data_IF_407281420918
#
_entry.id   IF_407281420918
#
_cell.length_a   1.000
_cell.length_b   1.000
_cell.length_c   1.000
_cell.angle_alpha   90.00
_cell.angle_beta   90.00
_cell.angle_gamma   90.00
#
_symmetry.space_group_name_H-M   'P 1'
#
loop_
_entity.id
_entity.type
_entity.pdbx_description
1 polymer ?
#
# COMPACT_ATOMS: atom_id res chain seq x y z
N UNK A 1 38.67 55.50 -7.58
CA UNK A 1 39.63 54.08 -8.30
C UNK A 1 39.60 53.23 -7.71
N UNK A 2 40.24 53.49 -6.91
CA UNK A 2 40.48 52.19 -5.69
C UNK A 2 39.29 51.51 -5.16
N UNK A 3 38.33 52.01 -4.43
CA UNK A 3 37.48 51.93 -3.64
C UNK A 3 35.72 51.23 -5.15
N UNK A 4 36.18 51.83 -6.55
CA UNK A 4 35.59 51.04 -7.43
C UNK A 4 36.12 49.45 -7.83
N UNK A 5 37.11 49.49 -7.56
CA UNK A 5 38.00 48.49 -8.51
C UNK A 5 37.70 46.93 -6.81
N UNK A 6 37.42 47.29 -5.57
CA UNK A 6 37.59 46.68 -4.29
C UNK A 6 35.88 46.16 -4.18
N UNK A 7 34.74 46.89 -4.73
CA UNK A 7 33.75 46.61 -4.43
C UNK A 7 33.13 45.99 -5.87
N UNK A 8 33.55 46.24 -6.71
CA UNK A 8 33.29 45.16 -8.52
C UNK A 8 33.10 43.53 -7.85
N UNK A 9 34.22 43.08 -7.74
CA UNK A 9 34.39 41.12 -7.59
C UNK A 9 33.49 41.05 -6.70
N UNK A 10 33.29 41.05 -5.42
CA UNK A 10 31.89 40.60 -4.62
C UNK A 10 30.97 40.40 -5.24
N UNK A 11 30.78 41.71 -5.87
CA UNK A 11 29.31 41.71 -6.48
C UNK A 11 28.94 41.21 -7.93
N UNK A 12 30.22 40.82 -8.37
CA UNK A 12 30.18 39.85 -9.19
C UNK A 12 29.86 38.59 -8.72
N UNK A 13 30.85 37.90 -8.01
CA UNK A 13 30.84 36.96 -7.19
C UNK A 13 29.42 36.31 -6.44
N UNK A 14 28.75 37.57 -5.65
CA UNK A 14 27.47 37.37 -5.84
C UNK A 14 26.02 37.08 -6.42
N UNK A 15 26.32 37.98 -7.95
CA UNK A 15 25.49 37.73 -9.15
C UNK A 15 25.85 35.94 -9.67
N UNK A 16 27.14 36.03 -9.62
CA UNK A 16 27.48 34.52 -10.23
C UNK A 16 26.91 33.19 -9.26
N UNK A 17 27.07 33.44 -8.30
CA UNK A 17 26.41 32.61 -6.78
C UNK A 17 25.06 32.25 -6.69
N UNK A 18 24.00 33.68 -7.37
CA UNK A 18 22.52 33.55 -7.53
C UNK A 18 22.68 32.82 -8.73
N UNK A 19 22.98 33.54 -10.05
CA UNK A 19 22.87 32.52 -10.93
C UNK A 19 23.05 30.93 -11.15
N UNK A 20 24.21 30.83 -10.42
CA UNK A 20 24.86 28.92 -10.26
C UNK A 20 23.30 28.04 -9.28
N UNK A 21 22.92 29.01 -8.04
CA UNK A 21 21.53 28.66 -7.40
C UNK A 21 20.72 28.74 -8.12
N UNK A 22 20.64 29.74 -9.14
CA UNK A 22 19.10 29.16 -9.92
C UNK A 22 19.00 28.16 -10.84
N UNK A 23 20.41 28.17 -10.88
CA UNK A 23 20.51 26.62 -12.29
C UNK A 23 20.49 25.22 -11.46
N UNK A 24 21.30 25.31 -9.99
CA UNK A 24 20.71 24.21 -9.43
C UNK A 24 19.53 23.65 -8.99
N UNK A 25 19.09 25.14 -8.72
CA UNK A 25 17.39 24.34 -8.31
C UNK A 25 16.38 24.45 -9.05
N UNK A 26 16.61 24.49 -10.50
CA UNK A 26 16.07 24.16 -11.61
C UNK A 26 16.52 22.53 -11.83
N UNK A 27 17.69 22.58 -11.55
CA UNK A 27 17.97 21.29 -11.96
C UNK A 27 17.27 19.86 -11.04
N UNK A 28 17.24 20.21 -9.99
CA UNK A 28 16.59 19.64 -8.59
C UNK A 28 14.91 19.36 -8.71
N UNK A 29 14.27 20.01 -9.65
CA UNK A 29 12.71 19.56 -9.32
C UNK A 29 12.19 18.44 -9.91
N UNK A 30 13.00 17.73 -10.14
CA UNK A 30 12.39 16.27 -11.12
C UNK A 30 12.90 15.37 -9.74
N UNK A 31 11.36 15.04 -9.26
CA UNK A 31 10.75 13.55 -9.02
C UNK A 31 11.23 12.33 -9.33
N UNK A 32 12.25 11.73 -8.73
CA UNK A 32 12.08 9.90 -9.17
C UNK A 32 12.25 8.96 -8.54
N UNK A 33 11.81 8.11 -9.06
CA UNK A 33 11.64 6.47 -8.42
C UNK A 33 12.66 5.90 -8.48
N UNK A 34 13.55 6.01 -7.12
CA UNK A 34 14.96 4.82 -7.01
C UNK A 34 14.95 3.56 -7.40
N UNK A 35 14.07 2.89 -6.55
CA UNK A 35 13.70 1.84 -6.38
C UNK A 35 12.20 1.56 -5.68
N UNK A 36 12.25 0.19 -5.89
CA UNK A 36 10.65 -0.51 -5.23
C UNK A 36 11.08 -1.58 -4.52
N UNK A 37 10.34 -2.27 -3.46
CA UNK A 37 10.38 -3.40 -3.20
C UNK A 37 8.45 -3.63 -3.04
N UNK A 38 8.60 -5.55 -3.61
CA UNK A 38 7.52 -6.11 -2.96
C UNK A 38 7.41 -6.98 -2.06
N UNK A 39 6.16 -6.60 -1.34
CA UNK A 39 6.07 -7.97 -0.14
C UNK A 39 5.13 -9.67 -1.22
N UNK A 40 5.77 -10.58 -1.19
CA UNK A 40 5.02 -11.76 -0.91
C UNK A 40 5.01 -12.25 0.15
N UNK A 41 4.19 -12.93 0.65
CA UNK A 41 3.47 -13.62 1.94
C UNK A 41 4.17 -14.85 2.04
N UNK A 42 4.28 -15.33 3.10
CA UNK A 42 5.16 -16.94 2.98
C UNK A 42 3.85 -17.74 2.69
N UNK A 43 4.45 -19.04 2.01
CA UNK A 43 3.40 -20.00 1.63
C UNK A 43 2.30 -21.18 2.37
N UNK A 44 2.65 -20.43 3.52
CA UNK A 44 1.59 -21.26 4.97
C UNK A 44 0.62 -20.28 4.49
N UNK A 45 0.50 -19.29 3.71
CA UNK A 45 -0.52 -18.08 3.96
C UNK A 45 -1.23 -18.05 2.31
N UNK A 46 -0.75 -18.78 1.60
CA UNK A 46 -1.37 -19.63 -0.42
C UNK A 46 -2.42 -20.10 0.33
N UNK A 47 -3.15 -19.94 -0.80
CA UNK A 47 -4.79 -20.67 -0.80
C UNK A 47 -4.84 -21.19 -1.60
N UNK A 48 -4.81 -22.34 -2.36
CA UNK A 48 -5.39 -23.33 -3.20
C UNK A 48 -6.97 -23.36 -3.03
N UNK A 49 -7.40 -23.93 -4.33
CA UNK A 49 -8.93 -23.94 -4.62
C UNK A 49 -9.33 -24.96 -2.90
N UNK A 50 -8.93 -25.62 -2.55
CA UNK A 50 -9.65 -26.94 -1.36
C UNK A 50 -9.34 -25.84 -0.38
N UNK A 51 -8.16 -25.43 0.18
CA UNK A 51 -8.33 -24.39 1.08
C UNK A 51 -9.32 -23.64 1.13
N UNK A 52 -9.08 -22.59 0.15
CA UNK A 52 -10.24 -21.52 -0.44
C UNK A 52 -11.60 -22.45 -0.04
N UNK A 53 -12.13 -23.36 -0.35
CA UNK A 53 -13.52 -23.83 0.02
C UNK A 53 -13.68 -24.43 1.31
N UNK A 54 -12.63 -25.03 2.14
CA UNK A 54 -12.82 -25.14 3.22
C UNK A 54 -12.83 -23.79 3.83
N UNK A 55 -12.38 -23.02 3.83
CA UNK A 55 -12.65 -21.68 4.67
C UNK A 55 -14.26 -21.37 4.23
N UNK A 56 -14.70 -21.07 3.21
CA UNK A 56 -16.19 -20.57 2.37
C UNK A 56 -16.42 -21.48 3.47
N UNK A 57 -16.62 -22.82 3.31
CA UNK A 57 -17.78 -23.71 3.87
C UNK A 57 -17.82 -23.88 5.23
N UNK A 58 -17.05 -23.12 6.16
CA UNK A 58 -17.03 -22.80 8.01
C UNK A 58 -18.42 -21.53 7.82
N UNK A 59 -18.58 -21.05 6.88
CA UNK A 59 -19.94 -20.02 7.04
C UNK A 59 -21.12 -21.07 7.03
N UNK A 60 -21.65 -21.26 8.30
CA UNK A 60 -22.89 -21.56 8.05
C UNK A 60 -24.23 -20.51 7.84
N UNK A 61 -23.89 -19.49 7.19
CA UNK A 61 -24.89 -18.02 7.72
C UNK A 61 -25.32 -18.51 6.03
N UNK A 62 -24.31 -19.01 5.06
CA UNK A 62 -24.95 -19.23 3.84
C UNK A 62 -25.72 -20.16 3.06
N UNK A 63 -26.79 -19.29 2.22
CA UNK A 63 -28.19 -20.09 1.77
C UNK A 63 -27.07 -20.59 0.07
N UNK A 64 -27.64 -21.54 -0.46
CA UNK A 64 -27.27 -21.95 -1.88
C UNK A 64 -27.27 -21.26 -3.22
N UNK A 65 -27.78 -19.91 -2.82
CA UNK A 65 -27.66 -19.10 -4.29
C UNK A 65 -26.77 -18.21 -3.47
N UNK A 66 -26.45 -17.82 -2.14
CA UNK A 66 -25.12 -17.08 -2.00
C UNK A 66 -24.28 -17.82 -2.20
N UNK A 67 -23.70 -19.08 -1.97
CA UNK A 67 -22.94 -19.98 -2.47
C UNK A 67 -22.44 -19.83 -4.09
N UNK A 68 -23.95 -19.97 -4.35
CA UNK A 68 -23.80 -19.78 -6.40
C UNK A 68 -23.09 -18.22 -6.12
N UNK A 69 -23.68 -17.26 -6.52
CA UNK A 69 -22.92 -16.45 -6.21
C UNK A 69 -21.52 -15.80 -5.56
N UNK A 70 -21.29 -16.40 -4.48
CA UNK A 70 -19.63 -16.25 -4.15
C UNK A 70 -18.88 -17.58 -4.92
N UNK A 71 -19.23 -18.24 -5.41
CA UNK A 71 -18.16 -19.30 -6.48
C UNK A 71 -18.22 -18.39 -7.64
N UNK A 72 -19.61 -17.35 -8.58
CA UNK A 72 -19.30 -16.84 -9.51
C UNK A 72 -18.30 -15.97 -9.44
N UNK A 73 -18.97 -14.76 -8.06
CA UNK A 73 -17.36 -13.78 -8.14
C UNK A 73 -15.72 -14.48 -7.81
N UNK A 74 -15.90 -15.66 -7.19
CA UNK A 74 -15.10 -16.04 -7.10
C UNK A 74 -13.79 -16.40 -8.42
N UNK A 75 -14.27 -16.95 -9.31
CA UNK A 75 -14.05 -17.53 -10.67
C UNK A 75 -13.88 -16.29 -11.81
N UNK A 76 -14.56 -15.25 -11.68
CA UNK A 76 -14.51 -14.00 -11.89
C UNK A 76 -14.01 -13.08 -11.77
N UNK A 77 -13.14 -12.91 -10.67
CA UNK A 77 -12.45 -12.01 -10.54
C UNK A 77 -10.89 -11.87 -10.62
N UNK A 78 -10.71 -12.99 -11.35
CA UNK A 78 -8.83 -13.29 -11.88
C UNK A 78 -8.05 -13.79 -10.44
N UNK A 79 -8.73 -14.00 -9.47
CA UNK A 79 -7.73 -14.32 -8.78
C UNK A 79 -7.69 -16.02 -8.69
N UNK A 80 -6.58 -16.47 -8.44
CA UNK A 80 -5.98 -17.75 -9.09
C UNK A 80 -5.60 -18.12 -7.55
N UNK A 81 -5.26 -19.78 -7.53
CA UNK A 81 -4.14 -20.69 -5.91
C UNK A 81 -2.87 -20.05 -5.43
N UNK A 82 -2.54 -18.94 -6.18
CA UNK A 82 -1.41 -17.95 -5.68
C UNK A 82 -1.82 -16.62 -5.44
N UNK A 83 -2.91 -16.62 -4.70
CA UNK A 83 -3.33 -15.72 -3.67
C UNK A 83 -3.19 -15.93 -2.17
N UNK A 84 -2.93 -15.30 -1.57
CA UNK A 84 -2.57 -15.17 -0.04
C UNK A 84 -3.44 -14.29 1.09
N UNK A 85 -3.80 -14.98 1.95
CA UNK A 85 -4.59 -15.19 2.99
C UNK A 85 -4.38 -14.70 4.49
N UNK A 86 -5.08 -13.86 4.95
CA UNK A 86 -4.14 -13.28 6.36
C UNK A 86 -4.42 -14.92 7.77
N UNK A 87 -3.40 -14.56 8.22
CA UNK A 87 -3.42 -15.98 9.01
C UNK A 87 -4.47 -16.35 10.15
N UNK A 88 -5.48 -15.28 10.64
CA UNK A 88 -6.48 -15.34 11.22
C UNK A 88 -7.79 -16.19 10.81
N UNK A 89 -7.63 -15.84 9.68
CA UNK A 89 -8.83 -16.23 8.25
C UNK A 89 -8.23 -18.11 8.29
N UNK A 90 -6.67 -18.19 8.18
CA UNK A 90 -6.34 -19.70 7.78
C UNK A 90 -6.78 -20.47 8.84
N UNK A 91 -6.41 -19.79 9.93
CA UNK A 91 -6.74 -20.45 11.25
C UNK A 91 -7.98 -20.79 12.19
N UNK A 92 -9.25 -20.05 10.92
CA UNK A 92 -10.41 -20.39 11.61
C UNK A 92 -10.87 -19.39 12.43
N UNK A 93 -10.48 -17.98 12.68
CA UNK A 93 -10.76 -16.89 13.50
C UNK A 93 -11.33 -15.80 12.72
N UNK A 94 -11.64 -16.37 11.80
CA UNK A 94 -12.11 -15.01 10.70
C UNK A 94 -13.29 -14.25 11.63
N UNK A 95 -14.38 -14.95 12.50
CA UNK A 95 -15.35 -13.63 13.18
C UNK A 95 -15.01 -13.32 14.24
N UNK A 96 -13.66 -13.49 14.77
CA UNK A 96 -12.93 -12.42 15.51
C UNK A 96 -11.57 -12.58 15.93
N UNK A 97 -11.20 -11.09 14.42
CA UNK A 97 -10.02 -11.01 14.26
C UNK A 97 -9.22 -9.37 15.85
N UNK A 98 -8.46 -9.82 15.74
CA UNK A 98 -7.76 -8.99 17.27
C UNK A 98 -7.06 -7.94 16.29
N UNK A 99 -6.73 -7.14 17.54
CA UNK A 99 -6.03 -5.59 17.08
C UNK A 99 -4.67 -6.50 16.57
N UNK A 100 -3.96 -7.16 17.46
CA UNK A 100 -3.06 -8.11 17.32
C UNK A 100 -2.84 -9.03 16.10
N UNK A 101 -3.78 -9.17 15.73
CA UNK A 101 -3.29 -9.87 14.19
C UNK A 101 -3.34 -8.79 12.55
N UNK A 102 -3.30 -7.32 13.22
CA UNK A 102 -3.98 -6.77 12.36
C UNK A 102 -2.00 -6.00 12.73
N UNK A 103 -1.52 -5.71 13.63
CA UNK A 103 -0.82 -5.41 14.25
C UNK A 103 1.10 -6.65 13.40
N UNK A 104 0.61 -7.66 13.78
CA UNK A 104 1.51 -8.63 13.55
C UNK A 104 1.79 -8.90 12.11
N UNK A 105 0.22 -8.58 11.22
CA UNK A 105 0.61 -8.78 9.93
C UNK A 105 1.14 -7.43 9.17
N UNK A 106 0.91 -6.07 9.78
CA UNK A 106 1.35 -5.32 9.54
C UNK A 106 3.38 -5.03 9.12
N UNK A 107 3.66 -5.72 10.82
CA UNK A 107 5.16 -5.70 11.23
C UNK A 107 5.82 -6.87 10.37
N UNK A 108 4.90 -7.50 10.16
CA UNK A 108 5.53 -9.09 8.59
C UNK A 108 5.56 -8.61 7.62
N UNK A 109 5.31 -7.53 7.29
CA UNK A 109 5.25 -6.99 5.79
C UNK A 109 5.78 -5.90 5.96
N UNK A 110 5.80 -4.62 6.69
CA UNK A 110 6.60 -3.58 6.45
C UNK A 110 8.05 -3.65 6.82
N UNK A 111 8.47 -4.00 7.68
CA UNK A 111 9.68 -4.42 8.26
C UNK A 111 10.74 -5.49 7.23
N UNK A 112 10.14 -6.62 6.89
CA UNK A 112 10.86 -7.39 5.89
C UNK A 112 10.68 -6.21 4.39
N UNK A 113 10.15 -6.07 3.63
CA UNK A 113 10.09 -5.47 2.98
C UNK A 113 10.78 -3.52 2.63
N UNK A 114 11.34 -3.04 4.04
CA UNK A 114 11.99 -1.97 4.23
C UNK A 114 13.39 -2.20 4.21
N UNK A 115 13.32 -3.66 4.97
CA UNK A 115 14.89 -4.09 4.78
C UNK A 115 15.74 -4.26 3.62
N UNK A 116 14.79 -5.12 3.10
CA UNK A 116 15.21 -5.16 1.48
C UNK A 116 15.65 -4.55 0.67
N UNK A 117 14.33 -3.05 1.01
CA UNK A 117 14.75 -2.01 -0.08
C UNK A 117 15.89 -0.79 0.35
N UNK A 118 16.13 -1.28 1.69
CA UNK A 118 17.25 -0.18 1.87
C UNK A 118 18.49 -1.24 1.50
N UNK A 119 18.45 -2.36 2.18
CA UNK A 119 19.99 -3.68 0.90
C UNK A 119 19.85 -3.74 -0.40
N UNK A 120 18.82 -3.15 -1.38
CA UNK A 120 19.05 -3.15 -2.42
C UNK A 120 19.51 -1.49 -2.94
N UNK A 121 19.54 -0.51 -2.52
CA UNK A 121 19.21 0.75 -2.70
C UNK A 121 20.65 1.05 -1.90
N UNK A 122 21.15 0.90 -0.86
CA UNK A 122 22.38 1.15 -0.18
C UNK A 122 22.17 2.05 0.58
N UNK A 123 20.93 3.06 0.41
CA UNK A 123 20.18 3.93 1.14
C UNK A 123 20.36 3.56 2.66
N UNK A 124 20.86 4.65 3.79
CA UNK A 124 20.60 4.48 5.17
C UNK A 124 18.93 4.88 5.81
N UNK A 125 18.97 4.37 6.48
CA UNK A 125 17.27 4.91 7.17
C UNK A 125 17.47 6.20 7.67
N UNK A 126 18.42 6.73 7.56
CA UNK A 126 19.31 8.06 8.35
C UNK A 126 18.97 9.33 7.23
N UNK A 127 19.17 8.60 5.74
CA UNK A 127 18.85 9.73 4.79
C UNK A 127 17.66 10.10 4.31
N UNK A 128 16.98 9.23 5.12
CA UNK A 128 15.29 9.46 4.59
C UNK A 128 14.98 10.81 5.36
N UNK A 129 14.59 11.65 4.62
CA UNK A 129 13.83 12.77 5.58
C UNK A 129 12.84 12.81 5.45
N UNK A 130 11.59 12.54 4.67
CA UNK A 130 10.12 12.10 4.65
C UNK A 130 10.17 10.85 4.01
N UNK A 131 9.00 10.12 5.00
CA UNK A 131 8.30 9.18 4.94
C UNK A 131 6.97 9.51 4.71
N UNK A 132 5.91 8.84 3.22
CA UNK A 132 5.20 9.24 2.93
C UNK A 132 3.97 8.24 2.86
N UNK A 133 2.88 8.22 4.01
CA UNK A 133 2.12 7.32 3.63
C UNK A 133 1.15 7.81 3.01
N UNK A 134 0.35 7.09 2.49
CA UNK A 134 -0.99 7.16 1.89
C UNK A 134 -1.61 8.39 0.82
N UNK A 135 -2.63 8.94 0.13
CA UNK A 135 -2.34 9.93 -0.92
C UNK A 135 -2.89 11.46 -0.49
N UNK A 136 -2.74 11.37 0.86
CA UNK A 136 -3.37 12.45 1.78
C UNK A 136 -2.22 12.96 2.74
N UNK A 137 -0.78 11.99 2.76
CA UNK A 137 0.25 12.17 3.71
C UNK A 137 -0.21 12.34 5.13
N UNK A 138 -0.99 11.61 5.54
CA UNK A 138 -1.46 11.07 7.15
C UNK A 138 -0.17 10.25 7.73
N UNK A 139 0.18 10.82 8.70
CA UNK A 139 0.99 9.30 9.57
C UNK A 139 -0.29 8.85 10.35
N UNK A 140 0.29 7.59 9.88
CA UNK A 140 -0.77 6.51 10.48
C UNK A 140 -2.31 6.31 10.02
N UNK A 141 -2.63 4.98 10.71
CA UNK A 141 -3.93 4.73 10.66
C UNK A 141 -4.90 5.28 11.71
N UNK A 142 -5.55 6.35 11.33
CA UNK A 142 -6.68 6.97 11.76
C UNK A 142 -7.83 5.70 11.27
N UNK A 143 -8.43 4.67 12.19
CA UNK A 143 -9.34 4.02 11.87
C UNK A 143 -10.16 4.26 12.49
N UNK A 144 -11.27 5.73 11.91
CA UNK A 144 -12.45 6.39 12.27
C UNK A 144 -13.49 4.99 12.64
N UNK A 145 -14.73 4.92 13.36
CA UNK A 145 -15.65 3.71 13.87
C UNK A 145 -16.14 4.12 12.64
N UNK A 146 -16.25 5.09 11.66
CA UNK A 146 -16.64 5.06 10.41
C UNK A 146 -16.27 4.17 9.33
N UNK A 147 -14.90 3.76 9.33
CA UNK A 147 -14.24 2.83 8.00
C UNK A 147 -15.14 1.74 7.75
N UNK A 148 -15.55 0.65 9.02
CA UNK A 148 -16.78 -0.36 8.46
C UNK A 148 -17.31 0.41 7.60
N UNK A 149 -18.32 1.51 7.85
CA UNK A 149 -19.71 2.27 7.58
C UNK A 149 -19.14 2.61 5.78
N UNK A 150 -17.67 3.37 5.54
CA UNK A 150 -17.44 3.97 4.32
C UNK A 150 -16.85 2.14 3.67
N UNK A 151 -16.13 1.34 4.64
CA UNK A 151 -15.89 -0.40 3.94
C UNK A 151 -17.39 -0.51 3.25
N UNK A 152 -18.50 -0.62 3.63
CA UNK A 152 -19.89 -1.03 3.76
C UNK A 152 -20.41 -0.62 2.30
N UNK A 153 -20.21 0.70 2.82
CA UNK A 153 -20.61 1.84 1.80
C UNK A 153 -20.25 1.20 0.04
N UNK A 154 -18.59 1.51 0.53
CA UNK A 154 -18.18 1.29 -1.12
C UNK A 154 -18.30 -0.25 -1.30
N UNK A 155 -18.52 -1.43 -1.04
CA UNK A 155 -18.94 -2.81 -0.85
C UNK A 155 -20.38 -2.92 -1.63
N UNK A 156 -21.53 -1.90 -1.04
CA UNK A 156 -22.88 -2.35 -1.78
C UNK A 156 -22.34 -1.64 -3.17
N UNK A 157 -21.79 -0.31 -2.90
CA UNK A 157 -22.15 1.06 -4.34
C UNK A 157 -21.35 -0.44 -5.68
N UNK A 158 -20.29 -1.48 -5.07
CA UNK A 158 -19.96 -1.91 -6.02
C UNK A 158 -20.77 -3.12 -6.36
N UNK A 159 -21.01 -3.77 -4.98
CA UNK A 159 -22.49 -4.90 -5.08
C UNK A 159 -23.68 -4.68 -6.31
N UNK A 160 -23.99 -3.06 -6.11
CA UNK A 160 -24.80 -2.71 -7.08
C UNK A 160 -24.44 -2.67 -8.46
N UNK A 161 -23.43 -2.63 -8.67
CA UNK A 161 -23.05 -2.60 -10.30
C UNK A 161 -22.54 -4.14 -10.28
N UNK A 162 -21.59 -5.02 -9.80
CA UNK A 162 -21.46 -6.33 -9.97
C UNK A 162 -22.30 -7.19 -9.69
N UNK A 163 -23.45 -7.08 -9.67
CA UNK A 163 -24.37 -8.00 -8.75
C UNK A 163 -25.21 -8.42 -10.39
N UNK A 164 -25.74 -7.90 -10.87
CA UNK A 164 -26.72 -7.30 -12.18
C UNK A 164 -25.89 -8.44 -13.34
N UNK A 165 -24.25 -8.06 -13.16
CA UNK A 165 -23.35 -8.72 -13.94
C UNK A 165 -23.26 -10.26 -13.35
N UNK A 166 -23.41 -10.54 -12.55
CA UNK A 166 -22.61 -11.97 -12.13
C UNK A 166 -24.00 -12.74 -11.34
N UNK A 167 -25.14 -11.79 -11.75
CA UNK A 167 -26.59 -12.43 -11.27
C UNK A 167 -27.09 -13.08 -12.59
N UNK A 168 -27.42 -14.37 -12.73
CA UNK A 168 -28.09 -15.01 -14.37
C UNK A 168 -29.28 -14.04 -14.28
N UNK A 169 -29.90 -13.89 -15.41
CA UNK A 169 -30.98 -12.70 -16.01
C UNK A 169 -32.31 -13.48 -14.93
#
# INVERSE_FOLDING_TARGET
MELLLAILPPLLFYIIFNLCKLGYQKRDQRCYMLSYQCHKAPEDQRLDTGSCASIVARNKNLGIEEYRFLLKTMVSSGIGEETYCPKNVIDGREESPTHMDAVSEMDGIIFPTLDKLFAKTGVSPSEIDIIVEDDLGHKGFRLTRDLPKAGAKALTMNLRVLLPKVLPP
#
